data_IF_714687548030
#
_entry.id   IF_714687548030
#
_cell.length_a   1.000
_cell.length_b   1.000
_cell.length_c   1.000
_cell.angle_alpha   90.00
_cell.angle_beta   90.00
_cell.angle_gamma   90.00
#
_symmetry.space_group_name_H-M   'P 1'
#
loop_
_entity.id
_entity.type
_entity.pdbx_description
1 polymer ?
#
# COMPACT_ATOMS: atom_id res chain seq x y z
N UNK A 1 -15.73 40.79 20.02
CA UNK A 1 -14.96 41.22 19.38
C UNK A 1 -14.14 40.48 18.64
N UNK A 2 -14.60 40.58 17.28
CA UNK A 2 -14.21 39.42 16.40
C UNK A 2 -12.90 40.40 15.97
N UNK A 3 -11.48 39.33 15.78
CA UNK A 3 -10.43 39.74 15.46
C UNK A 3 -10.40 40.41 14.24
N UNK A 4 -9.44 41.62 13.98
CA UNK A 4 -9.25 42.28 12.35
C UNK A 4 -8.12 41.46 11.79
N UNK A 5 -7.61 40.31 12.18
CA UNK A 5 -6.64 39.22 11.60
C UNK A 5 -7.47 38.63 10.23
N UNK A 6 -8.87 38.32 9.99
CA UNK A 6 -9.02 37.63 9.11
C UNK A 6 -9.36 38.40 7.75
N UNK A 7 -9.48 39.90 7.97
CA UNK A 7 -9.85 41.07 6.86
C UNK A 7 -8.70 40.79 6.13
N UNK A 8 -7.43 40.98 7.17
CA UNK A 8 -6.40 41.17 6.07
C UNK A 8 -5.86 39.76 5.43
N UNK A 9 -5.73 38.49 5.64
CA UNK A 9 -5.44 37.17 5.22
C UNK A 9 -6.25 37.32 4.20
N UNK A 10 -7.49 37.01 3.90
CA UNK A 10 -8.29 37.29 3.17
C UNK A 10 -8.11 38.10 1.85
N UNK A 11 -7.42 39.72 2.30
CA UNK A 11 -7.28 40.45 1.51
C UNK A 11 -5.76 40.01 0.93
N UNK A 12 -4.87 39.35 1.36
CA UNK A 12 -3.97 38.87 1.03
C UNK A 12 -4.10 37.39 0.26
N UNK A 13 -4.91 36.57 0.72
CA UNK A 13 -5.25 35.63 -0.22
C UNK A 13 -6.04 36.34 -1.78
N UNK A 14 -7.21 37.32 -1.53
CA UNK A 14 -7.71 37.54 -2.70
C UNK A 14 -6.34 38.11 -3.71
N UNK A 15 -5.55 39.03 -3.46
CA UNK A 15 -4.49 39.34 -3.56
C UNK A 15 -3.62 38.60 -4.28
N UNK A 16 -3.15 37.19 -4.07
CA UNK A 16 -2.37 35.86 -4.47
C UNK A 16 -3.44 35.62 -5.34
N UNK A 17 -4.17 35.18 -5.55
CA UNK A 17 -5.34 34.56 -6.45
C UNK A 17 -5.76 35.87 -7.33
N UNK A 18 -5.76 37.32 -7.58
CA UNK A 18 -5.66 38.25 -8.72
C UNK A 18 -4.44 37.77 -9.08
N UNK A 19 -3.46 37.77 -8.33
CA UNK A 19 -1.64 37.94 -9.35
C UNK A 19 -1.38 36.50 -10.19
N UNK A 20 -2.45 36.01 -9.70
CA UNK A 20 -1.94 34.05 -10.22
C UNK A 20 -3.01 33.88 -11.61
N UNK A 21 -4.13 34.55 -11.24
CA UNK A 21 -4.80 34.93 -12.71
C UNK A 21 -3.86 36.09 -14.28
N UNK A 22 -3.17 36.89 -13.34
CA UNK A 22 -2.94 37.52 -14.20
C UNK A 22 -1.51 36.97 -14.78
N UNK A 23 -0.45 36.11 -13.96
CA UNK A 23 0.13 35.38 -13.98
C UNK A 23 0.11 34.15 -15.19
N UNK A 24 -1.13 33.57 -15.03
CA UNK A 24 -1.51 32.57 -15.72
C UNK A 24 -1.96 33.10 -17.26
N UNK A 25 -2.62 34.45 -17.12
CA UNK A 25 -2.88 34.81 -18.53
C UNK A 25 -1.80 35.26 -19.06
N UNK A 26 -1.19 35.98 -18.35
CA UNK A 26 0.41 36.31 -18.82
C UNK A 26 1.12 34.86 -19.93
N UNK A 27 1.49 33.74 -18.71
CA UNK A 27 1.68 32.36 -19.52
C UNK A 27 0.94 32.01 -20.75
N UNK A 28 -0.13 32.39 -20.97
CA UNK A 28 -1.42 31.84 -22.08
C UNK A 28 -0.89 32.60 -23.29
N UNK A 29 -1.06 34.25 -22.79
CA UNK A 29 -0.58 34.72 -24.11
C UNK A 29 1.02 34.56 -25.01
N UNK A 30 1.75 34.48 -23.60
CA UNK A 30 3.14 33.59 -23.73
C UNK A 30 3.62 32.58 -24.68
N UNK A 31 2.70 31.50 -24.23
CA UNK A 31 2.32 29.63 -25.18
C UNK A 31 1.69 30.36 -26.57
N UNK A 32 0.65 31.23 -26.77
CA UNK A 32 -0.08 31.79 -27.88
C UNK A 32 0.89 32.43 -29.15
N UNK A 33 1.79 33.16 -28.12
CA UNK A 33 3.04 33.78 -29.02
C UNK A 33 3.95 32.55 -29.25
N UNK A 34 3.94 31.72 -28.43
CA UNK A 34 5.45 30.37 -28.23
C UNK A 34 4.61 29.51 -30.00
N UNK A 35 3.62 29.18 -29.83
CA UNK A 35 3.05 28.74 -31.20
C UNK A 35 2.41 29.04 -32.06
N UNK A 36 2.61 30.54 -32.45
CA UNK A 36 2.64 31.39 -33.36
C UNK A 36 4.20 31.64 -34.24
N UNK A 37 4.92 31.68 -33.51
CA UNK A 37 6.46 31.73 -34.22
C UNK A 37 7.40 31.04 -33.98
N UNK A 38 6.98 29.81 -34.46
CA UNK A 38 7.53 28.48 -34.70
C UNK A 38 9.19 28.24 -34.12
N UNK A 39 9.88 29.19 -33.07
CA UNK A 39 10.61 29.21 -32.74
C UNK A 39 10.68 27.89 -31.20
N UNK A 40 10.21 26.71 -31.30
CA UNK A 40 10.39 26.06 -29.71
C UNK A 40 11.10 24.56 -30.06
N UNK A 41 12.69 24.33 -31.19
CA UNK A 41 13.38 23.30 -30.80
C UNK A 41 14.21 23.57 -29.55
N UNK A 42 14.98 24.68 -29.53
CA UNK A 42 16.26 24.94 -28.77
C UNK A 42 16.49 25.01 -27.75
N UNK A 43 15.38 26.05 -26.80
CA UNK A 43 15.02 26.59 -25.67
C UNK A 43 14.41 25.40 -24.78
N UNK A 44 13.71 24.53 -25.54
CA UNK A 44 13.57 23.35 -25.17
C UNK A 44 14.50 22.28 -24.92
N UNK A 45 15.69 21.60 -25.47
CA UNK A 45 16.31 21.06 -25.84
C UNK A 45 17.44 21.22 -24.21
N UNK A 46 17.43 22.61 -24.03
CA UNK A 46 18.37 22.78 -23.21
C UNK A 46 17.96 23.23 -21.49
N UNK A 47 16.39 23.42 -21.44
CA UNK A 47 15.99 23.61 -20.04
C UNK A 47 15.49 21.55 -19.53
N UNK A 48 15.41 20.72 -20.34
CA UNK A 48 15.01 19.07 -20.40
C UNK A 48 16.17 18.74 -19.27
N UNK A 49 17.57 18.61 -19.80
CA UNK A 49 18.66 18.13 -19.04
C UNK A 49 18.28 19.04 -17.57
N UNK A 50 18.28 19.83 -17.49
CA UNK A 50 18.01 20.95 -15.95
C UNK A 50 17.15 20.29 -15.18
N UNK A 51 16.01 20.88 -15.90
CA UNK A 51 14.68 19.70 -15.38
C UNK A 51 15.04 18.43 -14.98
N UNK A 52 15.42 17.40 -15.43
CA UNK A 52 15.92 16.00 -15.09
C UNK A 52 16.70 15.83 -13.96
N UNK A 53 17.88 17.08 -13.87
CA UNK A 53 18.75 17.57 -12.99
C UNK A 53 18.41 17.56 -11.67
N UNK A 54 17.24 18.95 -11.74
CA UNK A 54 16.38 19.02 -10.68
C UNK A 54 15.94 18.04 -9.99
N UNK A 55 14.78 16.67 -10.86
CA UNK A 55 14.01 16.13 -10.61
C UNK A 55 14.83 15.11 -9.60
N UNK A 56 16.21 14.48 -9.92
CA UNK A 56 16.69 13.90 -9.54
C UNK A 56 17.47 14.21 -8.46
N UNK A 57 17.45 15.75 -8.15
CA UNK A 57 17.83 16.05 -7.02
C UNK A 57 16.73 16.12 -5.60
N UNK A 58 15.81 16.74 -6.34
CA UNK A 58 14.66 16.29 -5.67
C UNK A 58 14.53 14.88 -4.94
N UNK A 59 14.30 13.96 -5.58
CA UNK A 59 14.50 12.82 -5.31
C UNK A 59 15.35 11.95 -4.30
N UNK A 60 16.68 12.87 -4.44
CA UNK A 60 17.55 12.66 -3.61
C UNK A 60 17.57 13.00 -2.52
N UNK A 61 16.95 14.34 -1.97
CA UNK A 61 16.40 15.02 -0.93
C UNK A 61 15.06 14.69 -0.49
N UNK A 62 14.13 13.70 -0.79
CA UNK A 62 12.80 12.87 -0.93
C UNK A 62 13.36 11.96 0.41
N UNK A 63 14.47 11.21 -0.73
CA UNK A 63 15.28 9.31 0.14
C UNK A 63 15.94 10.22 1.49
N UNK A 64 16.95 11.34 1.57
CA UNK A 64 17.36 11.81 2.80
C UNK A 64 16.44 12.33 3.58
N UNK A 65 15.44 13.03 3.91
CA UNK A 65 14.18 13.31 4.32
C UNK A 65 13.56 12.27 5.13
N UNK A 66 13.28 10.97 4.23
CA UNK A 66 13.22 9.75 4.71
C UNK A 66 13.58 9.02 5.82
N UNK A 67 15.17 8.90 5.53
CA UNK A 67 16.12 8.25 6.38
C UNK A 67 15.99 9.08 7.52
N UNK A 68 16.21 10.78 7.41
CA UNK A 68 15.83 11.52 8.77
C UNK A 68 14.93 11.42 9.73
N UNK A 69 13.58 11.37 9.15
CA UNK A 69 12.44 10.60 9.88
C UNK A 69 12.55 9.15 10.33
N UNK A 70 12.67 8.42 9.67
CA UNK A 70 12.99 7.34 10.34
C UNK A 70 14.27 7.16 11.66
N UNK A 71 15.36 7.80 11.65
CA UNK A 71 15.66 8.66 12.44
C UNK A 71 15.39 8.90 13.77
N UNK A 72 14.51 9.79 13.78
CA UNK A 72 13.48 10.91 14.65
C UNK A 72 12.70 9.91 14.89
N UNK A 73 12.01 9.05 14.59
CA UNK A 73 11.63 8.04 14.83
C UNK A 73 11.97 7.14 15.98
N UNK A 74 13.12 6.83 15.59
CA UNK A 74 14.10 5.92 16.54
C UNK A 74 14.46 6.74 17.97
N UNK A 75 14.70 7.88 17.77
CA UNK A 75 14.86 8.32 18.64
C UNK A 75 14.23 8.64 19.89
N UNK A 76 12.91 9.56 19.26
CA UNK A 76 11.48 9.80 19.69
C UNK A 76 10.73 8.50 20.96
N UNK A 77 11.15 7.11 19.92
CA UNK A 77 10.74 6.19 20.85
C UNK A 77 11.67 5.61 21.61
N UNK A 78 13.07 5.65 21.43
CA UNK A 78 14.22 5.71 23.02
C UNK A 78 14.16 6.72 24.27
N UNK A 79 13.67 7.67 23.80
CA UNK A 79 13.34 8.82 24.58
C UNK A 79 12.55 8.44 25.25
N UNK A 80 11.50 8.44 24.97
CA UNK A 80 9.79 7.97 25.57
C UNK A 80 10.19 6.48 26.50
N UNK A 81 10.66 5.34 26.24
CA UNK A 81 11.82 4.77 27.15
C UNK A 81 11.97 4.99 28.16
N UNK A 82 13.04 5.84 27.57
CA UNK A 82 13.99 6.25 29.04
C UNK A 82 12.76 7.09 29.95
N UNK A 83 11.81 8.20 29.95
CA UNK A 83 11.10 9.10 29.99
C UNK A 83 10.25 7.90 30.82
N UNK A 84 9.37 6.81 30.73
CA UNK A 84 9.33 5.49 31.37
C UNK A 84 9.58 5.01 32.41
N UNK A 85 11.07 4.92 32.04
CA UNK A 85 12.30 4.07 32.76
C UNK A 85 12.69 4.82 34.13
N UNK A 86 12.63 6.33 33.96
CA UNK A 86 12.73 7.31 34.99
C UNK A 86 11.35 7.52 35.76
N UNK A 87 10.24 7.47 35.66
CA UNK A 87 9.32 7.43 36.13
C UNK A 87 9.04 6.53 37.20
N UNK A 88 9.30 5.29 36.38
CA UNK A 88 9.08 3.80 37.36
C UNK A 88 10.14 4.10 38.46
N UNK A 89 10.97 4.37 38.58
CA UNK A 89 12.51 4.85 39.43
C UNK A 89 11.98 5.72 40.38
N UNK A 90 11.21 6.81 39.79
CA UNK A 90 10.67 7.20 40.72
C UNK A 90 9.57 7.04 41.46
N UNK A 91 8.67 6.60 41.42
CA UNK A 91 7.93 5.82 41.95
C UNK A 91 8.29 4.58 42.70
N UNK A 92 9.46 4.16 42.88
CA UNK A 92 10.38 3.20 43.36
C UNK A 92 10.56 3.69 44.36
N UNK A 93 11.65 4.96 44.18
CA UNK A 93 12.13 6.03 45.02
C UNK A 93 11.43 5.89 45.73
N UNK A 94 9.76 6.47 45.87
CA UNK A 94 8.98 6.91 46.38
C UNK A 94 8.20 5.60 47.63
N UNK A 95 7.94 4.52 47.16
CA UNK A 95 7.91 3.39 48.10
C UNK A 95 8.75 2.95 48.64
N UNK A 96 10.06 2.86 48.50
CA UNK A 96 10.85 2.67 49.24
C UNK A 96 11.43 3.64 50.22
N UNK A 97 11.22 5.30 50.29
CA UNK A 97 10.98 6.30 51.16
C UNK A 97 9.81 6.14 52.10
N UNK A 98 8.84 5.64 51.51
CA UNK A 98 7.71 5.38 52.75
C UNK A 98 8.14 4.35 53.55
N UNK A 99 8.54 3.22 53.18
CA UNK A 99 8.89 2.03 54.06
C UNK A 99 9.91 2.21 54.80
N UNK A 100 10.95 3.49 54.35
CA UNK A 100 12.02 3.49 55.42
C UNK A 100 11.72 4.32 56.33
N UNK A 101 10.49 5.67 56.23
CA UNK A 101 9.50 6.28 57.33
C UNK A 101 9.26 5.60 58.28
N UNK A 102 7.96 4.36 57.74
CA UNK A 102 7.33 3.74 58.54
C UNK A 102 8.17 3.13 59.45
N UNK A 103 9.38 2.18 59.11
CA UNK A 103 10.52 1.64 59.55
C UNK A 103 11.55 2.25 61.31
N UNK A 104 11.30 3.90 61.00
CA UNK A 104 12.34 4.84 61.21
C UNK A 104 11.12 5.44 62.42
N UNK A 105 9.77 5.31 62.22
CA UNK A 105 8.68 5.55 63.32
C UNK A 105 8.68 4.34 63.85
N UNK A 106 8.39 2.98 63.45
CA UNK A 106 8.50 1.91 64.74
C UNK A 106 9.61 1.81 65.39
N UNK A 107 10.89 1.87 64.56
CA UNK A 107 12.50 2.12 65.89
C UNK A 107 12.09 3.50 66.76
N UNK A 108 11.50 4.06 66.62
CA UNK A 108 11.50 5.08 67.25
C UNK A 108 10.37 5.11 68.59
N UNK A 109 9.37 4.61 68.03
CA UNK A 109 8.37 3.96 69.08
C UNK A 109 9.20 2.53 70.16
N UNK A 110 10.29 1.93 69.22
CA UNK A 110 10.27 0.89 70.19
C UNK A 110 11.37 1.34 71.43
N UNK A 111 12.45 2.51 70.79
CA UNK A 111 13.65 3.44 71.40
C UNK A 111 12.60 4.16 72.49
N UNK A 112 12.00 4.43 72.57
CA UNK A 112 10.98 5.06 74.01
C UNK A 112 10.23 3.90 74.63
N UNK A 113 10.00 3.17 74.12
CA UNK A 113 9.06 2.02 75.00
C UNK A 113 10.23 1.48 75.93
N UNK A 114 11.72 1.12 75.19
CA UNK A 114 13.22 0.98 75.90
C UNK A 114 13.74 1.94 77.21
N UNK A 115 13.60 3.46 76.94
CA UNK A 115 13.82 4.05 77.77
C UNK A 115 12.96 4.05 78.39
N UNK A 116 11.91 4.03 78.89
CA UNK A 116 10.84 3.87 79.32
C UNK A 116 11.05 3.07 80.92
N UNK A 117 11.44 1.58 80.05
CA UNK A 117 11.92 0.49 80.74
C UNK A 117 13.30 0.71 81.32
N UNK A 118 14.11 1.43 81.18
CA UNK A 118 15.37 1.67 81.44
C UNK A 118 15.80 2.93 82.54
N UNK A 119 14.81 3.82 82.37
CA UNK A 119 14.76 4.83 83.71
C UNK A 119 14.11 3.94 85.11
N UNK A 120 15.08 4.76 86.09
CA UNK A 120 14.50 4.03 87.50
C UNK A 120 13.40 4.81 87.91
N UNK A 121 12.09 3.76 87.91
CA UNK A 121 10.62 4.01 88.12
C UNK A 121 10.39 2.44 88.02
N UNK A 122 9.00 2.62 88.27
CA UNK A 122 8.03 1.25 88.99
C UNK A 122 8.25 -0.45 87.52
N UNK A 123 9.08 -0.23 86.61
CA UNK A 123 9.54 -1.15 85.53
C UNK A 123 10.59 -2.55 86.60
N UNK A 124 10.53 -2.03 87.94
CA UNK A 124 11.27 -3.02 88.89
C UNK A 124 10.82 -3.66 89.76
N UNK A 125 8.80 -3.45 89.55
CA UNK A 125 8.41 -4.45 90.13
C UNK A 125 8.72 -6.10 89.56
N UNK A 126 8.73 -6.93 90.49
CA UNK A 126 9.07 -8.55 89.97
C UNK A 126 7.63 -8.56 89.04
N UNK A 127 6.71 -8.27 89.76
CA UNK A 127 5.28 -8.78 89.21
C UNK A 127 5.09 -8.02 87.49
N UNK A 128 6.04 -6.42 86.75
CA UNK A 128 5.92 -6.25 85.89
C UNK A 128 6.78 -7.04 85.08
N UNK A 129 8.21 -7.36 85.47
CA UNK A 129 9.00 -7.85 84.54
C UNK A 129 8.80 -9.22 84.28
N UNK A 130 7.61 -9.96 85.25
CA UNK A 130 6.84 -11.58 84.79
C UNK A 130 5.90 -11.63 83.85
N UNK A 131 5.19 -10.21 83.79
CA UNK A 131 4.32 -9.94 83.16
C UNK A 131 4.71 -9.73 80.84
N UNK A 132 5.59 -8.88 81.19
CA UNK A 132 6.64 -8.16 80.34
C UNK A 132 7.05 -9.51 79.82
N UNK A 133 7.78 -10.64 80.70
CA UNK A 133 8.67 -11.69 79.86
C UNK A 133 7.50 -12.88 79.72
N UNK A 134 6.57 -12.80 80.14
CA UNK A 134 5.18 -13.22 79.58
C UNK A 134 5.13 -13.13 78.22
N UNK A 135 4.72 -11.62 78.05
CA UNK A 135 4.62 -10.92 76.90
C UNK A 135 5.68 -11.53 75.79
N UNK A 136 6.84 -11.16 76.26
CA UNK A 136 8.22 -11.19 75.24
C UNK A 136 8.36 -12.93 74.80
N UNK A 137 7.81 -14.05 75.45
CA UNK A 137 7.95 -15.13 75.24
C UNK A 137 6.23 -15.29 74.03
N UNK A 138 5.45 -14.60 74.68
CA UNK A 138 4.22 -14.45 73.14
C UNK A 138 4.50 -14.01 72.32
N UNK A 139 5.51 -12.96 72.04
CA UNK A 139 5.67 -12.13 70.92
C UNK A 139 6.94 -13.49 70.19
N UNK A 140 7.78 -13.90 71.05
CA UNK A 140 8.77 -14.55 70.06
C UNK A 140 7.92 -15.88 69.82
N UNK A 141 6.75 -16.28 70.50
CA UNK A 141 6.42 -17.88 69.54
C UNK A 141 5.42 -17.22 68.72
N UNK A 142 5.03 -16.00 68.27
CA UNK A 142 3.98 -15.37 67.32
C UNK A 142 5.36 -15.01 66.11
N UNK A 143 6.22 -14.65 66.50
CA UNK A 143 7.29 -14.29 65.58
C UNK A 143 7.86 -15.64 64.87
N UNK A 144 8.13 -16.78 65.52
CA UNK A 144 8.06 -18.13 65.48
C UNK A 144 7.52 -18.51 64.30
N UNK A 145 5.95 -18.69 64.89
CA UNK A 145 4.91 -19.10 63.94
C UNK A 145 4.96 -18.50 62.24
N UNK A 146 5.31 -17.41 62.75
CA UNK A 146 5.20 -16.19 61.21
C UNK A 146 6.36 -16.55 60.57
N UNK A 147 7.60 -16.77 60.82
CA UNK A 147 8.85 -17.04 60.14
C UNK A 147 8.75 -19.05 59.82
N UNK A 148 8.13 -20.01 60.41
CA UNK A 148 7.57 -20.85 60.07
C UNK A 148 6.44 -20.95 59.00
N UNK A 149 5.69 -19.97 59.10
CA UNK A 149 4.81 -19.89 58.00
C UNK A 149 5.40 -19.68 56.76
N UNK A 150 6.19 -18.18 56.70
CA UNK A 150 6.94 -17.51 55.62
C UNK A 150 8.17 -18.77 54.93
N UNK A 151 8.86 -19.75 56.19
CA UNK A 151 9.51 -20.71 55.65
C UNK A 151 8.71 -21.67 54.73
N UNK A 152 7.22 -21.95 55.12
CA UNK A 152 6.24 -22.75 54.61
C UNK A 152 5.84 -22.35 52.80
N UNK A 153 5.55 -20.72 53.13
CA UNK A 153 5.30 -20.55 51.72
C UNK A 153 6.05 -20.53 51.10
N UNK A 154 7.65 -20.22 51.30
CA UNK A 154 8.92 -19.94 50.47
C UNK A 154 9.31 -21.33 50.39
N UNK A 155 8.52 -22.53 50.94
CA UNK A 155 9.16 -24.13 50.53
C UNK A 155 8.96 -24.10 49.08
N UNK A 156 7.52 -23.64 48.72
CA UNK A 156 7.16 -23.31 47.57
C UNK A 156 7.49 -22.70 46.25
N UNK A 157 8.51 -22.87 46.35
CA UNK A 157 9.09 -22.49 45.01
C UNK A 157 8.97 -23.79 43.97
N UNK A 158 8.73 -23.21 42.79
CA UNK A 158 7.79 -24.25 42.02
C UNK A 158 8.52 -25.46 41.73
N UNK A 159 7.37 -26.55 42.36
CA UNK A 159 7.43 -27.86 42.37
C UNK A 159 8.34 -28.01 41.72
N UNK A 160 9.13 -29.15 42.30
CA UNK A 160 10.13 -29.92 41.00
C UNK A 160 9.25 -30.51 39.72
N UNK A 161 8.04 -31.45 39.98
CA UNK A 161 7.72 -31.34 39.23
C UNK A 161 6.92 -30.85 37.31
N UNK A 162 6.95 -29.85 38.27
CA UNK A 162 6.44 -28.57 37.29
C UNK A 162 7.33 -27.94 36.55
N UNK A 163 8.88 -27.60 37.00
CA UNK A 163 9.82 -26.67 36.53
C UNK A 163 10.13 -28.23 35.68
N UNK A 164 10.32 -29.56 36.27
CA UNK A 164 10.51 -30.36 35.42
C UNK A 164 9.55 -30.15 33.84
N UNK A 165 8.29 -30.22 34.21
CA UNK A 165 7.69 -30.06 33.11
C UNK A 165 7.82 -29.19 31.85
N UNK A 166 7.90 -27.92 32.92
CA UNK A 166 8.31 -26.19 31.94
C UNK A 166 9.71 -26.64 30.93
N UNK A 167 10.77 -27.18 32.00
CA UNK A 167 11.97 -27.81 31.13
C UNK A 167 11.50 -28.52 29.80
N UNK A 168 10.68 -29.81 29.78
CA UNK A 168 10.45 -30.48 29.19
C UNK A 168 10.05 -29.28 27.52
N UNK A 169 9.11 -28.41 27.88
CA UNK A 169 8.22 -27.72 27.43
C UNK A 169 8.97 -26.79 26.57
N UNK A 170 10.39 -26.13 27.37
CA UNK A 170 10.93 -25.41 26.76
C UNK A 170 12.12 -26.17 25.43
N UNK A 171 12.48 -27.50 25.74
CA UNK A 171 13.16 -28.02 25.30
C UNK A 171 12.75 -28.44 24.03
N UNK A 172 11.12 -28.51 23.88
CA UNK A 172 10.71 -28.76 22.88
C UNK A 172 10.43 -27.57 21.81
N UNK A 173 9.93 -26.77 22.52
CA UNK A 173 10.13 -25.45 21.87
C UNK A 173 11.07 -25.18 21.23
N UNK A 174 11.89 -25.30 22.18
CA UNK A 174 13.87 -24.69 21.05
C UNK A 174 13.93 -25.37 20.02
N UNK A 175 13.77 -26.82 20.79
CA UNK A 175 14.06 -28.12 19.06
C UNK A 175 13.21 -27.73 18.15
N UNK A 176 12.05 -27.28 18.21
CA UNK A 176 10.69 -26.85 16.99
C UNK A 176 11.02 -25.27 16.66
N UNK A 177 12.41 -24.55 17.22
CA UNK A 177 12.48 -23.21 16.82
C UNK A 177 13.86 -23.75 15.87
N UNK A 178 14.63 -24.68 16.53
CA UNK A 178 15.99 -24.74 15.52
C UNK A 178 15.39 -25.78 14.44
N UNK A 179 14.45 -26.32 14.74
CA UNK A 179 14.06 -26.96 13.17
C UNK A 179 13.64 -25.84 11.89
N UNK A 180 12.75 -24.58 12.62
CA UNK A 180 12.08 -23.70 11.89
C UNK A 180 13.10 -22.98 11.04
N UNK A 181 14.10 -23.00 11.90
CA UNK A 181 15.07 -21.75 11.55
C UNK A 181 16.12 -22.36 10.57
N UNK A 182 16.03 -23.67 10.78
CA UNK A 182 17.55 -24.40 9.55
C UNK A 182 16.44 -24.49 8.29
N UNK A 183 15.02 -24.70 8.25
CA UNK A 183 14.66 -24.90 7.33
C UNK A 183 14.17 -23.35 6.73
N UNK A 184 13.98 -22.36 7.30
CA UNK A 184 13.55 -20.85 6.99
C UNK A 184 15.35 -20.26 6.02
N UNK A 185 16.52 -21.34 6.32
CA UNK A 185 18.07 -20.78 6.02
C UNK A 185 18.21 -21.45 4.96
N UNK A 186 17.38 -22.59 4.74
CA UNK A 186 17.09 -23.68 3.08
C UNK A 186 16.56 -22.75 2.51
N UNK A 187 15.40 -22.10 3.10
CA UNK A 187 14.56 -21.77 1.84
C UNK A 187 15.38 -20.49 0.99
N UNK A 188 16.06 -19.85 2.11
CA UNK A 188 16.92 -18.77 1.84
C UNK A 188 17.50 -18.96 0.53
N UNK A 189 18.88 -20.00 0.76
CA UNK A 189 19.28 -20.27 0.18
C UNK A 189 18.68 -20.51 -1.25
N UNK A 190 18.02 -21.28 -0.99
CA UNK A 190 16.84 -21.73 -2.65
C UNK A 190 16.49 -20.57 -3.17
N UNK A 191 15.80 -19.57 -2.23
CA UNK A 191 15.50 -18.31 -3.05
C UNK A 191 16.57 -17.42 -3.93
N UNK A 192 17.47 -17.16 -3.09
CA UNK A 192 19.08 -16.93 -3.56
C UNK A 192 19.21 -17.46 -4.79
N UNK A 193 19.65 -18.26 -5.02
CA UNK A 193 19.60 -19.66 -5.78
C UNK A 193 18.57 -19.29 -7.21
N UNK A 194 17.22 -19.52 -6.98
CA UNK A 194 16.89 -18.74 -8.10
C UNK A 194 16.43 -17.21 -8.78
N UNK A 195 16.94 -16.62 -7.35
CA UNK A 195 16.86 -14.99 -8.31
C UNK A 195 18.28 -15.05 -8.82
N UNK A 196 18.86 -15.63 -8.49
CA UNK A 196 20.41 -15.79 -9.65
C UNK A 196 20.24 -16.36 -10.89
N UNK A 197 19.21 -17.26 -11.18
CA UNK A 197 18.87 -18.05 -11.90
C UNK A 197 18.02 -16.96 -13.11
N UNK A 198 17.63 -16.68 -12.50
CA UNK A 198 16.36 -15.45 -13.13
C UNK A 198 16.70 -14.03 -13.52
N UNK A 199 17.75 -13.98 -12.73
CA UNK A 199 19.01 -13.04 -13.28
C UNK A 199 19.75 -13.06 -15.03
N UNK A 200 19.95 -14.03 -14.76
CA UNK A 200 20.57 -14.47 -15.92
C UNK A 200 19.60 -14.89 -17.25
N UNK A 201 18.58 -15.40 -16.98
CA UNK A 201 17.34 -15.57 -17.96
C UNK A 201 16.77 -14.21 -18.51
N UNK A 202 16.81 -13.40 -17.63
CA UNK A 202 16.56 -12.03 -17.88
C UNK A 202 17.86 -10.97 -18.73
N UNK A 203 19.46 -11.41 -18.35
CA UNK A 203 19.89 -10.93 -19.47
C UNK A 203 19.80 -11.46 -20.35
N UNK A 204 19.91 -12.63 -20.71
CA UNK A 204 19.25 -13.50 -21.95
C UNK A 204 18.87 -12.78 -22.71
N UNK A 205 17.72 -12.32 -22.44
CA UNK A 205 16.11 -12.22 -23.17
C UNK A 205 16.77 -10.75 -23.35
N UNK A 206 16.89 -9.78 -22.63
CA UNK A 206 18.06 -8.66 -22.97
C UNK A 206 18.82 -8.57 -24.30
N UNK A 207 19.68 -9.00 -23.84
CA UNK A 207 20.90 -9.69 -25.26
C UNK A 207 19.96 -10.23 -26.53
N UNK A 208 19.28 -11.37 -26.41
CA UNK A 208 18.18 -11.71 -27.69
C UNK A 208 17.48 -10.70 -28.01
N UNK A 209 16.82 -9.84 -27.36
CA UNK A 209 15.98 -8.43 -27.70
C UNK A 209 16.86 -7.57 -28.65
N UNK A 210 18.14 -7.08 -27.83
CA UNK A 210 18.52 -6.56 -28.46
C UNK A 210 19.57 -6.90 -29.78
N UNK A 211 20.04 -8.56 -30.14
CA UNK A 211 20.48 -8.68 -31.22
C UNK A 211 19.47 -8.75 -32.46
N UNK A 212 18.30 -9.05 -31.91
CA UNK A 212 17.13 -9.30 -32.84
C UNK A 212 16.70 -7.97 -33.31
N UNK A 213 16.97 -6.70 -32.49
CA UNK A 213 16.40 -5.51 -32.99
C UNK A 213 17.89 -4.89 -34.15
N UNK A 214 18.99 -5.67 -33.60
CA UNK A 214 20.10 -5.46 -34.84
C UNK A 214 19.85 -5.79 -35.59
N UNK A 215 19.94 -7.56 -36.28
CA UNK A 215 19.17 -7.73 -37.01
C UNK A 215 18.49 -7.28 -37.97
N UNK A 216 17.24 -7.15 -37.73
CA UNK A 216 16.08 -6.19 -38.52
C UNK A 216 16.72 -5.00 -38.85
N UNK A 217 17.58 -4.38 -38.17
CA UNK A 217 18.14 -3.06 -38.80
C UNK A 217 19.12 -3.47 -39.91
N UNK A 218 19.77 -4.65 -39.50
CA UNK A 218 20.96 -4.62 -40.68
C UNK A 218 19.68 -5.49 -42.11
N UNK A 219 18.97 -6.43 -41.79
CA UNK A 219 18.15 -7.16 -42.77
C UNK A 219 17.37 -6.01 -43.42
N UNK A 220 17.14 -4.56 -42.69
CA UNK A 220 16.02 -3.60 -43.68
C UNK A 220 17.06 -2.61 -43.44
N UNK A 221 18.06 -2.11 -43.63
CA UNK A 221 19.00 -1.12 -44.02
C UNK A 221 18.35 0.11 -44.20
N UNK A 222 17.55 0.83 -42.95
CA UNK A 222 16.54 1.86 -43.00
C UNK A 222 17.21 2.97 -44.40
N UNK A 223 16.48 3.60 -45.24
CA UNK A 223 16.80 4.11 -46.09
C UNK A 223 16.96 5.50 -45.38
N UNK A 224 18.18 6.46 -45.40
CA UNK A 224 18.19 7.10 -44.99
C UNK A 224 16.95 8.50 -45.34
N UNK A 225 15.97 8.57 -44.88
CA UNK A 225 15.05 8.96 -45.41
C UNK A 225 14.68 10.69 -45.06
N UNK A 226 15.85 11.38 -44.56
CA UNK A 226 16.02 12.86 -44.17
C UNK A 226 16.66 12.93 -45.89
N UNK A 227 17.45 12.23 -46.44
CA UNK A 227 18.40 12.50 -47.92
C UNK A 227 17.10 12.53 -48.88
N UNK A 228 16.50 11.17 -48.73
CA UNK A 228 15.40 11.46 -50.09
C UNK A 228 14.02 11.98 -49.90
N UNK A 229 14.02 12.36 -48.17
CA UNK A 229 12.23 13.30 -47.98
C UNK A 229 12.79 14.21 -48.22
N UNK A 230 13.75 15.14 -48.77
CA UNK A 230 14.13 16.89 -49.06
C UNK A 230 14.35 17.06 -50.23
N UNK A 231 14.76 16.26 -51.20
CA UNK A 231 14.63 15.86 -52.48
C UNK A 231 12.85 15.96 -53.04
N UNK A 232 12.05 14.31 -52.49
CA UNK A 232 10.69 14.90 -52.35
C UNK A 232 10.05 15.74 -52.17
N UNK A 233 9.92 16.40 -50.66
CA UNK A 233 9.71 17.73 -50.12
C UNK A 233 9.62 18.51 -51.42
N UNK A 234 10.78 19.23 -51.52
CA UNK A 234 11.14 19.81 -52.63
C UNK A 234 10.26 19.56 -53.90
N UNK A 235 10.19 18.55 -54.41
CA UNK A 235 9.52 18.31 -55.85
C UNK A 235 7.69 18.83 -54.85
N UNK A 236 7.39 18.11 -54.31
CA UNK A 236 5.76 18.03 -53.18
C UNK A 236 5.57 19.35 -53.12
N UNK A 237 6.26 19.95 -52.15
CA UNK A 237 5.89 21.72 -51.54
C UNK A 237 5.69 22.66 -52.86
N UNK A 238 6.37 22.17 -53.65
CA UNK A 238 5.96 23.24 -55.06
C UNK A 238 4.85 22.92 -55.85
N UNK A 239 4.04 21.76 -55.16
CA UNK A 239 2.89 21.07 -56.46
C UNK A 239 1.64 21.11 -55.31
N UNK A 240 1.72 21.10 -54.29
CA UNK A 240 0.55 20.58 -53.46
C UNK A 240 0.84 21.92 -52.36
N UNK A 241 1.09 22.84 -52.70
CA UNK A 241 0.34 24.02 -51.60
C UNK A 241 -1.29 23.89 -51.27
N UNK A 242 -1.77 23.70 -50.25
CA UNK A 242 -3.33 23.60 -49.58
C UNK A 242 -3.48 22.11 -48.97
N UNK A 243 -3.83 21.49 -48.36
CA UNK A 243 -4.98 20.47 -47.78
C UNK A 243 -4.33 19.17 -47.40
N UNK A 244 -3.44 19.05 -47.05
CA UNK A 244 -2.92 17.42 -47.12
C UNK A 244 -1.86 17.33 -45.96
N UNK A 245 -1.85 17.96 -44.84
CA UNK A 245 -0.57 18.09 -44.13
C UNK A 245 -1.17 17.26 -42.75
N UNK A 246 -2.45 16.85 -42.95
CA UNK A 246 -2.90 15.53 -41.56
C UNK A 246 -3.33 14.39 -41.60
N UNK A 247 -2.84 13.85 -43.30
CA UNK A 247 -3.34 12.39 -43.42
C UNK A 247 -1.84 11.82 -43.39
N UNK A 248 -1.04 13.12 -43.97
CA UNK A 248 0.76 11.41 -44.13
C UNK A 248 0.91 10.93 -43.18
N UNK A 249 1.09 11.84 -41.32
CA UNK A 249 1.52 10.98 -40.26
C UNK A 249 0.53 9.82 -39.88
N UNK A 250 -0.57 9.84 -40.15
CA UNK A 250 -1.45 8.70 -39.77
C UNK A 250 -1.49 7.48 -40.84
N UNK A 251 -0.90 7.57 -41.96
CA UNK A 251 -0.90 6.26 -42.78
C UNK A 251 0.45 5.62 -42.52
N UNK A 252 1.41 5.83 -41.81
CA UNK A 252 2.51 4.71 -41.84
C UNK A 252 2.14 3.84 -40.88
N UNK A 253 0.78 3.83 -39.76
CA UNK A 253 0.62 2.98 -39.20
C UNK A 253 -0.72 1.87 -39.75
N UNK A 254 -0.78 1.76 -41.16
CA UNK A 254 -1.56 1.07 -41.41
C UNK A 254 -0.52 -0.18 -42.28
N UNK A 255 0.75 0.53 -42.24
CA UNK A 255 1.61 -0.92 -42.65
C UNK A 255 2.19 -1.61 -41.37
N UNK A 256 1.51 -1.97 -39.82
CA UNK A 256 1.67 -2.24 -38.88
C UNK A 256 0.15 -3.08 -38.93
N UNK A 257 -0.81 -2.92 -39.46
CA UNK A 257 -2.33 -3.39 -39.10
C UNK A 257 -2.84 -4.49 -40.29
N UNK A 258 -3.54 -5.60 -39.80
CA UNK A 258 -3.47 -6.57 -40.36
C UNK A 258 -4.54 -5.95 -41.38
N UNK A 259 -5.07 -5.81 -42.99
CA UNK A 259 -5.69 -5.14 -43.73
C UNK A 259 -5.55 -3.77 -43.92
N UNK A 260 -4.29 -2.99 -43.91
CA UNK A 260 -3.11 -2.12 -44.64
C UNK A 260 -4.24 -0.89 -44.46
N UNK A 261 -3.83 -0.02 -45.38
CA UNK A 261 -4.92 1.21 -45.36
C UNK A 261 -5.69 1.46 -45.40
N UNK A 262 -6.57 0.75 -46.07
CA UNK A 262 -8.00 0.35 -46.44
C UNK A 262 -8.67 0.23 -45.12
N UNK A 263 -8.42 -0.74 -44.35
CA UNK A 263 -9.31 -0.61 -43.19
C UNK A 263 -8.69 0.16 -41.95
N UNK A 264 -7.27 0.53 -42.48
CA UNK A 264 -7.07 2.12 -41.36
C UNK A 264 -8.27 2.89 -41.52
N UNK A 265 -8.81 3.39 -42.98
CA UNK A 265 -9.25 4.33 -43.42
C UNK A 265 -10.68 4.88 -42.71
N UNK A 266 -11.18 3.44 -42.69
CA UNK A 266 -12.38 2.61 -42.05
C UNK A 266 -12.31 2.88 -40.72
N UNK A 267 -11.19 2.62 -39.87
CA UNK A 267 -11.25 2.46 -38.58
C UNK A 267 -11.04 3.61 -37.88
N UNK A 268 -10.39 4.97 -38.74
CA UNK A 268 -9.99 5.93 -38.40
C UNK A 268 -11.13 7.41 -38.77
N UNK A 269 -12.04 6.79 -39.72
CA UNK A 269 -12.96 7.60 -40.07
C UNK A 269 -13.87 7.88 -39.09
N UNK A 270 -14.26 9.45 -38.72
CA UNK A 270 -14.73 10.35 -37.68
C UNK A 270 -14.55 10.72 -36.35
N UNK A 271 -13.08 9.24 -35.93
CA UNK A 271 -12.25 9.68 -34.67
C UNK A 271 -11.40 10.37 -34.35
N UNK A 272 -11.39 11.02 -32.94
CA UNK A 272 -10.44 12.19 -32.70
C UNK A 272 -9.10 11.73 -32.93
N UNK A 273 -8.00 12.33 -32.85
CA UNK A 273 -6.50 12.11 -32.60
C UNK A 273 -6.10 10.96 -31.07
N UNK A 274 -7.10 11.18 -29.96
CA UNK A 274 -7.17 10.80 -28.85
C UNK A 274 -7.92 9.18 -29.29
N UNK A 275 -8.84 9.34 -29.73
CA UNK A 275 -9.56 7.48 -30.08
C UNK A 275 -8.63 6.63 -31.04
N UNK A 276 -7.68 7.82 -32.01
CA UNK A 276 -7.21 6.98 -32.45
C UNK A 276 -5.91 6.30 -32.18
N UNK A 277 -5.51 6.69 -30.85
CA UNK A 277 -4.53 5.99 -30.17
C UNK A 277 -4.87 5.00 -29.39
N UNK A 278 -5.60 4.88 -28.98
CA UNK A 278 -6.84 3.48 -28.15
C UNK A 278 -7.28 2.53 -29.24
N UNK A 279 -7.51 2.84 -30.69
CA UNK A 279 -7.91 1.86 -31.72
C UNK A 279 -6.47 1.00 -32.05
N UNK A 280 -5.50 1.63 -31.98
CA UNK A 280 -4.37 1.69 -32.49
C UNK A 280 -3.33 0.47 -31.34
N UNK A 281 -3.54 0.60 -30.02
CA UNK A 281 -3.14 0.19 -28.60
C UNK A 281 -4.28 -1.00 -29.17
N UNK A 282 -5.10 -0.72 -29.11
CA UNK A 282 -6.20 -2.15 -29.12
C UNK A 282 -5.59 -3.06 -30.53
N UNK A 283 -5.17 -2.89 -31.59
CA UNK A 283 -5.26 -3.40 -32.84
C UNK A 283 -3.68 -3.81 -32.50
N UNK A 284 -2.81 -3.27 -32.35
CA UNK A 284 -1.18 -3.71 -31.59
C UNK A 284 -1.11 -4.93 -30.64
N UNK A 285 -1.62 -4.69 -29.88
CA UNK A 285 -1.82 -5.61 -28.71
C UNK A 285 -2.80 -6.81 -28.58
N UNK A 286 -3.47 -6.66 -29.77
CA UNK A 286 -5.04 -7.79 -29.73
C UNK A 286 -5.47 -7.71 -28.41
N UNK A 287 -6.03 -6.45 -27.69
CA UNK A 287 -6.40 -6.64 -26.44
C UNK A 287 -7.10 -5.40 -26.75
N UNK A 288 -8.83 -5.66 -26.93
CA UNK A 288 -9.55 -3.94 -26.97
C UNK A 288 -8.99 -3.28 -25.07
N UNK A 289 -8.39 -2.27 -25.44
CA UNK A 289 -8.28 -1.44 -24.48
C UNK A 289 -9.73 -0.54 -23.99
N UNK A 290 -10.07 -0.94 -23.23
CA UNK A 290 -11.33 -0.54 -22.59
C UNK A 290 -11.35 1.18 -22.60
N UNK A 291 -12.03 1.68 -23.98
CA UNK A 291 -12.28 3.29 -23.88
C UNK A 291 -13.86 2.69 -23.20
N UNK A 292 -14.25 1.81 -22.62
CA UNK A 292 -15.24 2.34 -21.58
C UNK A 292 -15.25 3.48 -20.64
N UNK A 293 -16.32 4.26 -20.42
CA UNK A 293 -16.07 4.85 -19.17
C UNK A 293 -16.34 4.18 -17.83
N UNK A 294 -15.75 4.84 -16.50
CA UNK A 294 -15.07 4.22 -15.69
C UNK A 294 -16.26 3.57 -14.57
N UNK A 295 -17.34 4.29 -14.95
CA UNK A 295 -18.60 4.07 -14.30
C UNK A 295 -19.86 3.52 -15.80
N UNK A 296 -20.19 2.40 -15.45
CA UNK A 296 -21.54 2.28 -15.99
C UNK A 296 -23.16 2.43 -15.61
N UNK A 297 -23.66 2.79 -15.96
CA UNK A 297 -25.23 3.72 -15.93
C UNK A 297 -26.13 2.41 -15.96
N UNK A 298 -26.21 2.06 -14.47
CA UNK A 298 -27.41 0.72 -14.40
C UNK A 298 -28.94 1.39 -14.90
N UNK A 299 -29.73 -0.14 -15.58
CA UNK A 299 -30.62 0.01 -16.50
C UNK A 299 -32.03 0.41 -14.81
N UNK A 300 -31.66 0.17 -14.21
CA UNK A 300 -32.95 0.31 -12.90
C UNK A 300 -33.39 -0.72 -12.66
N UNK A 301 -34.74 -0.82 -11.95
CA UNK A 301 -35.00 -2.20 -10.96
C UNK A 301 -36.47 -2.52 -11.89
N UNK A 302 -36.65 -2.03 -12.96
CA UNK A 302 -37.92 -2.32 -13.85
C UNK A 302 -38.13 -4.08 -14.22
N UNK A 303 -39.57 -4.52 -14.38
CA UNK A 303 -39.58 -5.98 -14.57
C UNK A 303 -39.03 -6.25 -15.91
N UNK A 304 -38.59 -5.58 -16.92
CA UNK A 304 -38.48 -5.54 -18.11
C UNK A 304 -36.58 -5.55 -18.13
N UNK A 305 -36.02 -5.57 -16.83
CA UNK A 305 -34.58 -5.64 -16.81
C UNK A 305 -34.24 -6.64 -16.79
N UNK A 306 -33.49 -7.61 -16.91
CA UNK A 306 -33.26 -9.34 -16.65
C UNK A 306 -33.06 -9.21 -15.19
N UNK A 307 -33.24 -9.97 -14.54
CA UNK A 307 -32.77 -10.13 -12.81
C UNK A 307 -31.77 -10.17 -12.35
N UNK A 308 -30.84 -10.21 -13.09
CA UNK A 308 -28.94 -10.39 -12.52
C UNK A 308 -28.68 -8.45 -12.78
N UNK A 309 -29.51 -7.69 -13.69
CA UNK A 309 -29.13 -6.67 -13.99
C UNK A 309 -30.33 -5.67 -13.58
N UNK A 310 -30.64 -6.12 -12.23
CA UNK A 310 -31.47 -4.93 -11.72
C UNK A 310 -30.92 -4.27 -10.68
N UNK A 311 -30.65 -2.94 -10.90
CA UNK A 311 -29.47 -2.34 -10.31
C UNK A 311 -29.72 -1.04 -10.17
N UNK A 312 -29.72 -0.33 -9.38
CA UNK A 312 -29.89 1.54 -9.37
C UNK A 312 -28.85 2.26 -9.14
N UNK A 313 -28.79 3.31 -9.85
CA UNK A 313 -27.49 4.14 -9.82
C UNK A 313 -26.29 3.51 -11.00
N UNK A 314 -25.11 3.95 -10.62
CA UNK A 314 -23.73 3.88 -11.22
C UNK A 314 -23.30 2.95 -10.73
N UNK A 315 -22.56 1.86 -11.50
CA UNK A 315 -21.24 0.66 -10.91
C UNK A 315 -20.10 0.81 -11.51
N UNK A 316 -18.81 0.68 -10.58
CA UNK A 316 -17.42 0.68 -11.11
C UNK A 316 -17.42 -0.43 -12.72
N UNK A 317 -17.36 0.58 -13.46
CA UNK A 317 -16.72 -1.09 -15.29
C UNK A 317 -15.04 -1.39 -14.20
N UNK A 318 -15.44 -3.01 -14.20
CA UNK A 318 -14.18 -3.61 -13.87
C UNK A 318 -13.09 -4.10 -15.53
N UNK A 319 -13.52 -3.21 -16.33
CA UNK A 319 -12.98 -3.43 -17.69
C UNK A 319 -12.37 -5.02 -18.03
N UNK A 320 -13.64 -6.12 -18.26
CA UNK A 320 -12.94 -7.10 -18.12
C UNK A 320 -12.81 -7.68 -19.66
N UNK A 321 -11.27 -8.12 -19.28
CA UNK A 321 -10.63 -8.67 -20.85
C UNK A 321 -10.65 -9.53 -21.39
N UNK A 322 -10.62 -10.16 -21.97
CA UNK A 322 -11.33 -11.51 -23.15
C UNK A 322 -10.99 -12.57 -22.41
N UNK A 323 -9.49 -13.17 -22.05
CA UNK A 323 -8.97 -13.98 -20.84
C UNK A 323 -9.92 -14.15 -19.80
N UNK A 324 -10.41 -12.81 -18.71
CA UNK A 324 -11.19 -13.07 -17.82
C UNK A 324 -12.24 -13.15 -17.89
N UNK A 325 -13.11 -12.77 -18.88
CA UNK A 325 -14.33 -12.88 -19.36
C UNK A 325 -14.33 -14.58 -19.84
N UNK A 326 -13.85 -15.05 -20.68
CA UNK A 326 -13.93 -16.27 -20.65
C UNK A 326 -13.64 -17.34 -19.62
N UNK A 327 -12.75 -17.21 -18.49
CA UNK A 327 -12.95 -17.81 -17.24
C UNK A 327 -13.88 -18.01 -16.52
N UNK A 328 -14.64 -16.59 -16.25
CA UNK A 328 -16.36 -16.26 -15.44
C UNK A 328 -17.32 -17.37 -16.66
N UNK A 329 -17.23 -17.32 -17.92
CA UNK A 329 -18.17 -17.80 -18.68
C UNK A 329 -17.80 -19.41 -18.47
N UNK A 330 -16.74 -19.90 -18.69
CA UNK A 330 -16.56 -20.86 -18.53
C UNK A 330 -17.07 -21.55 -17.02
N UNK A 331 -16.70 -20.76 -16.40
CA UNK A 331 -17.12 -21.25 -14.49
C UNK A 331 -18.66 -20.80 -14.08
N UNK A 332 -19.08 -20.24 -14.51
CA UNK A 332 -20.63 -20.17 -14.79
C UNK A 332 -21.16 -21.72 -15.58
N UNK A 333 -20.77 -21.91 -16.70
CA UNK A 333 -21.24 -22.96 -17.26
C UNK A 333 -20.76 -24.51 -17.15
N UNK A 334 -19.41 -24.67 -16.02
CA UNK A 334 -19.06 -25.59 -15.02
C UNK A 334 -20.26 -25.53 -13.95
N UNK A 335 -20.58 -24.05 -13.51
CA UNK A 335 -20.90 -25.10 -12.27
C UNK A 335 -22.73 -25.10 -12.68
N UNK A 336 -23.57 -24.26 -13.63
CA UNK A 336 -24.43 -24.34 -14.12
C UNK A 336 -24.62 -26.69 -14.74
N UNK A 337 -23.84 -26.96 -15.28
CA UNK A 337 -23.63 -28.16 -15.58
C UNK A 337 -23.36 -29.30 -14.44
N UNK A 338 -22.64 -29.02 -13.74
CA UNK A 338 -22.74 -29.50 -12.12
C UNK A 338 -23.49 -29.41 -11.57
N UNK A 339 -24.65 -28.62 -11.28
CA UNK A 339 -25.83 -28.66 -11.15
C UNK A 339 -26.84 -29.22 -11.57
N UNK A 340 -26.95 -29.59 -12.78
CA UNK A 340 -27.52 -29.81 -13.42
C UNK A 340 -28.98 -28.98 -13.77
N UNK A 341 -28.62 -27.61 -13.51
CA UNK A 341 -29.88 -26.49 -13.24
C UNK A 341 -30.47 -26.45 -14.95
N UNK A 342 -31.92 -26.42 -15.11
CA UNK A 342 -32.66 -26.12 -16.31
C UNK A 342 -32.82 -25.25 -16.43
N UNK A 343 -32.97 -23.96 -15.78
CA UNK A 343 -33.29 -22.58 -15.75
C UNK A 343 -32.81 -21.80 -16.68
N UNK A 344 -33.20 -20.67 -17.48
CA UNK A 344 -32.72 -19.92 -18.12
C UNK A 344 -31.21 -19.37 -17.31
N UNK A 345 -30.32 -18.93 -18.74
CA UNK A 345 -28.95 -18.56 -18.31
C UNK A 345 -29.15 -17.19 -17.26
N UNK A 346 -29.91 -16.37 -17.40
CA UNK A 346 -30.41 -15.42 -17.18
C UNK A 346 -30.42 -15.18 -15.48
N UNK A 347 -31.47 -16.01 -15.42
CA UNK A 347 -32.31 -16.14 -13.69
C UNK A 347 -30.99 -17.36 -13.21
N UNK A 348 -30.05 -18.31 -13.84
CA UNK A 348 -28.74 -18.91 -13.17
C UNK A 348 -27.82 -18.03 -12.75
N UNK A 349 -27.77 -17.11 -13.65
CA UNK A 349 -26.69 -16.00 -13.57
C UNK A 349 -26.85 -14.86 -12.39
N UNK A 350 -28.03 -14.89 -12.00
CA UNK A 350 -28.51 -13.70 -10.55
C UNK A 350 -28.44 -14.69 -9.41
N UNK A 351 -28.45 -16.13 -9.38
CA UNK A 351 -28.31 -16.81 -8.29
C UNK A 351 -26.61 -16.91 -8.34
N UNK A 352 -26.31 -17.28 -9.36
CA UNK A 352 -24.98 -17.54 -9.42
C UNK A 352 -24.10 -16.47 -8.55
N UNK A 353 -24.30 -14.85 -8.61
CA UNK A 353 -23.87 -14.14 -8.21
C UNK A 353 -24.20 -13.68 -7.16
N UNK A 354 -25.61 -14.14 -6.94
CA UNK A 354 -25.76 -14.13 -5.17
C UNK A 354 -24.96 -15.07 -3.80
N UNK A 355 -24.81 -16.22 -4.82
CA UNK A 355 -24.17 -17.31 -3.92
C UNK A 355 -22.78 -16.72 -3.20
N UNK A 356 -22.17 -15.98 -4.54
CA UNK A 356 -20.52 -15.95 -4.46
C UNK A 356 -20.73 -14.52 -3.93
N UNK A 357 -21.02 -13.60 -4.03
CA UNK A 357 -21.36 -12.13 -3.30
C UNK A 357 -22.71 -11.56 -2.56
N UNK A 358 -22.15 -11.23 -1.71
CA UNK A 358 -23.36 -10.87 -0.40
C UNK A 358 -23.58 -9.68 -0.92
N UNK A 359 -22.64 -8.75 -1.12
CA UNK A 359 -23.00 -7.54 -1.06
C UNK A 359 -23.83 -7.18 -2.75
N UNK A 360 -25.15 -6.52 -2.33
CA UNK A 360 -25.49 -6.00 -3.73
C UNK A 360 -25.01 -5.08 -4.98
N UNK A 361 -23.86 -4.31 -4.41
CA UNK A 361 -23.21 -3.01 -4.97
C UNK A 361 -22.24 -3.77 -6.12
N UNK A 362 -21.17 -4.76 -5.42
CA UNK A 362 -20.29 -5.97 -6.08
C UNK A 362 -20.64 -6.80 -6.62
N UNK A 363 -22.05 -7.46 -6.74
CA UNK A 363 -23.10 -8.00 -7.15
C UNK A 363 -23.34 -7.34 -9.13
N UNK A 364 -23.74 -6.30 -8.60
CA UNK A 364 -24.45 -5.31 -9.70
C UNK A 364 -22.44 -4.76 -10.41
N UNK A 365 -21.32 -4.43 -9.80
CA UNK A 365 -20.16 -3.88 -10.63
C UNK A 365 -20.24 -5.59 -11.28
N UNK A 366 -20.23 -6.31 -10.85
CA UNK A 366 -20.04 -8.03 -11.66
C UNK A 366 -20.61 -8.15 -12.95
N UNK A 367 -22.15 -8.10 -12.82
CA UNK A 367 -23.12 -8.38 -13.81
C UNK A 367 -22.77 -7.59 -14.60
N UNK A 368 -22.86 -6.02 -14.34
CA UNK A 368 -22.96 -5.01 -15.76
C UNK A 368 -21.51 -4.90 -16.34
N UNK A 369 -20.66 -5.11 -15.26
CA UNK A 369 -19.12 -5.51 -16.21
C UNK A 369 -19.26 -6.64 -16.88
N UNK A 370 -20.01 -7.94 -16.71
CA UNK A 370 -19.26 -9.02 -17.80
C UNK A 370 -20.84 -8.69 -18.95
N UNK A 371 -21.87 -8.16 -18.35
CA UNK A 371 -22.61 -8.11 -19.48
C UNK A 371 -21.96 -6.98 -20.69
N UNK A 372 -21.71 -5.76 -19.98
CA UNK A 372 -21.14 -4.43 -21.01
C UNK A 372 -19.56 -5.84 -21.86
N UNK A 373 -18.96 -6.62 -21.01
CA UNK A 373 -17.80 -7.41 -21.80
C UNK A 373 -18.33 -8.30 -22.67
N UNK A 374 -20.05 -9.00 -22.63
CA UNK A 374 -20.06 -9.72 -23.56
C UNK A 374 -20.72 -8.94 -24.40
N UNK A 375 -21.04 -7.65 -24.80
CA UNK A 375 -21.80 -6.72 -25.49
C UNK A 375 -20.26 -6.28 -26.57
N UNK A 376 -19.38 -6.18 -25.88
CA UNK A 376 -17.99 -5.94 -26.28
C UNK A 376 -17.56 -6.44 -27.26
N UNK A 377 -17.14 -7.94 -26.84
CA UNK A 377 -16.68 -8.95 -27.69
C UNK A 377 -17.86 -9.88 -28.28
N UNK A 378 -18.38 -9.40 -28.16
CA UNK A 378 -19.88 -10.87 -29.44
C UNK A 378 -19.34 -9.98 -30.41
N UNK A 379 -18.45 -9.81 -31.13
CA UNK A 379 -18.14 -9.73 -32.71
C UNK A 379 -16.83 -10.39 -32.78
N UNK A 380 -16.24 -10.92 -31.77
CA UNK A 380 -15.47 -12.27 -32.34
C UNK A 380 -15.57 -13.33 -32.08
N UNK A 381 -15.44 -14.13 -33.83
CA UNK A 381 -15.89 -15.12 -34.09
C UNK A 381 -15.23 -16.48 -32.63
N UNK A 382 -14.90 -15.94 -31.49
CA UNK A 382 -14.13 -17.41 -30.86
C UNK A 382 -14.62 -16.64 -29.44
N UNK A 383 -15.74 -16.31 -29.02
CA UNK A 383 -16.18 -15.68 -27.87
C UNK A 383 -17.82 -16.93 -27.91
N UNK A 384 -18.29 -17.27 -29.24
CA UNK A 384 -19.43 -18.31 -28.68
C UNK A 384 -19.12 -19.86 -28.41
#
# INVERSE_FOLDING_TARGET
>A
MVRPYNNLLSLIHHGYHHLLRHLQAYVRKLRVTEVTSGRTPSLARNWRPKIKNYLKKLEEEEYEKEILRDQLAKVEIALEEEHMRATEEAEERKRLEAHFLEAKVEAGGLKKKLEMYLGEGPATDPQLLKIALSKCREELSSKTRVLQDMERQYREVVPRADFDRLQRKFAAVSNSHKQVTMVHDMLKDQHETVLAAHEKVVAERDGLREENQTLRRAATPRPDWNRSCWKILFLIVNKLSRTISNQISLCRVAEYLEGGISRWRELSFGKTSEQMVDVLISELTGSQLCVTSEFIDCKGKEPGVPAYLRYEGSVRNRCLGKRDLMLIVEDIWAVKRKLNNKEPMEVFVDTYFKERYHLEEVRAEWCYSLADACQRLAHEEQVL
#
